data_IF_708521269091
#
_entry.id   IF_708521269091
#
_cell.length_a   1.000
_cell.length_b   1.000
_cell.length_c   1.000
_cell.angle_alpha   90.00
_cell.angle_beta   90.00
_cell.angle_gamma   90.00
#
_symmetry.space_group_name_H-M   'P 1'
#
loop_
_entity.id
_entity.type
_entity.pdbx_description
1 polymer ?
#
# COMPACT_ATOMS: atom_id res chain seq x y z
N UNK A 1 3.22 18.23 -0.44
CA UNK A 1 4.07 16.78 -1.01
C UNK A 1 3.56 15.47 0.04
N UNK A 2 3.07 14.27 -0.72
CA UNK A 2 2.57 13.13 -0.33
C UNK A 2 3.47 12.32 0.15
N UNK A 3 3.85 11.92 1.79
CA UNK A 3 4.67 10.98 2.09
C UNK A 3 3.77 9.37 2.03
N UNK A 4 4.51 8.21 2.29
CA UNK A 4 4.19 7.10 1.74
C UNK A 4 4.60 6.78 2.85
N UNK A 5 4.06 6.20 4.16
CA UNK A 5 5.17 5.10 5.51
C UNK A 5 5.14 3.74 5.26
N UNK A 6 5.45 3.07 4.86
CA UNK A 6 5.76 2.18 4.73
C UNK A 6 5.60 1.10 5.66
N UNK A 7 5.61 1.59 7.29
CA UNK A 7 5.25 0.94 8.39
C UNK A 7 3.50 1.38 8.77
N UNK A 8 3.07 2.10 8.40
CA UNK A 8 1.73 2.14 8.76
C UNK A 8 0.78 0.81 8.20
N UNK A 9 -0.46 0.73 8.69
CA UNK A 9 -1.24 -0.70 7.86
C UNK A 9 -1.95 0.36 6.33
N UNK A 10 -2.41 -0.85 5.46
CA UNK A 10 -2.86 -0.23 4.51
C UNK A 10 -4.12 0.54 4.60
N UNK A 11 -4.90 0.19 5.62
CA UNK A 11 -6.31 0.86 6.34
C UNK A 11 -5.96 2.53 6.65
N UNK A 12 -4.98 2.61 7.18
CA UNK A 12 -4.18 3.90 7.53
C UNK A 12 -3.97 4.82 5.90
N UNK A 13 -3.21 4.13 5.61
CA UNK A 13 -2.44 4.86 4.35
C UNK A 13 -3.75 5.44 3.49
N UNK A 14 -4.82 3.92 2.93
CA UNK A 14 -6.14 4.67 2.47
C UNK A 14 -6.67 5.49 2.72
N UNK A 15 -6.86 6.09 3.81
CA UNK A 15 -7.49 6.89 5.29
C UNK A 15 -6.87 8.32 4.62
N UNK A 16 -5.62 8.03 4.33
CA UNK A 16 -4.69 9.35 4.41
C UNK A 16 -4.52 9.75 2.88
N UNK A 17 -4.77 8.53 2.12
CA UNK A 17 -4.66 8.77 0.48
C UNK A 17 -5.51 7.72 -0.05
N UNK A 18 -6.87 8.23 -0.63
CA UNK A 18 -8.22 7.20 -0.82
C UNK A 18 -7.74 6.84 -1.93
N UNK A 19 -6.49 7.26 -3.00
CA UNK A 19 -5.99 6.57 -3.95
C UNK A 19 -5.64 5.81 -4.01
N UNK A 20 -4.90 5.43 -3.37
CA UNK A 20 -3.94 4.30 -2.71
C UNK A 20 -4.58 2.97 -3.26
N UNK A 21 -5.78 3.11 -3.59
CA UNK A 21 -6.70 1.67 -3.32
C UNK A 21 -6.38 1.25 -4.24
N UNK A 22 -6.89 2.03 -5.04
CA UNK A 22 -7.00 1.82 -6.80
C UNK A 22 -5.25 1.52 -7.10
N UNK A 23 -4.18 2.51 -6.77
CA UNK A 23 -2.93 2.35 -7.10
C UNK A 23 -2.28 0.27 -6.82
N UNK A 24 -3.30 0.32 -5.47
CA UNK A 24 -2.53 -0.90 -4.00
C UNK A 24 -3.41 -2.02 -5.67
N UNK A 25 -4.58 -2.23 -5.89
CA UNK A 25 -5.14 -3.00 -6.66
C UNK A 25 -4.49 -3.32 -7.55
N UNK A 26 -4.02 -2.29 -8.60
CA UNK A 26 -2.95 -2.43 -9.65
C UNK A 26 -1.65 -2.98 -9.90
N UNK A 27 -1.57 -3.04 -8.20
CA UNK A 27 -0.13 -3.57 -7.98
C UNK A 27 0.00 -4.83 -7.39
N UNK A 28 -1.00 -5.12 -7.69
CA UNK A 28 -1.77 -6.61 -6.66
C UNK A 28 -2.41 -7.13 -5.83
N UNK A 29 -2.40 -6.01 -4.67
CA UNK A 29 -3.43 -6.28 -3.40
C UNK A 29 -5.09 -6.28 -3.89
N UNK A 30 -5.11 -7.17 -4.20
CA UNK A 30 -6.86 -7.13 -4.71
C UNK A 30 -7.44 -7.17 -3.78
N UNK A 31 -7.37 -7.91 -2.81
CA UNK A 31 -8.23 -8.61 -1.80
C UNK A 31 -9.15 -7.14 -0.61
N UNK A 32 -8.06 -5.75 -1.09
CA UNK A 32 -8.63 -4.49 -0.58
C UNK A 32 -9.91 -4.13 -1.46
N UNK A 33 -10.03 -4.32 -2.14
CA UNK A 33 -11.44 -4.01 -3.21
C UNK A 33 -12.50 -4.53 -2.27
N UNK A 34 -12.33 -6.27 -1.31
CA UNK A 34 -13.25 -6.66 -1.30
C UNK A 34 -14.08 -6.01 0.34
N UNK A 35 -15.63 -5.64 0.15
CA UNK A 35 -16.03 -5.09 1.29
C UNK A 35 -15.48 -5.43 2.71
N UNK A 36 -14.87 -4.73 3.58
CA UNK A 36 -15.32 -5.42 4.74
C UNK A 36 -13.55 -5.33 5.19
N UNK A 37 -12.42 -6.03 3.91
CA UNK A 37 -11.18 -6.06 4.26
C UNK A 37 -10.51 -5.49 4.10
N UNK A 38 -10.23 -4.02 4.18
CA UNK A 38 -9.39 -3.01 4.41
C UNK A 38 -9.69 -2.88 6.05
N UNK A 39 -11.02 -2.71 6.62
CA UNK A 39 -10.94 -2.43 7.81
C UNK A 39 -10.71 -3.45 8.61
N UNK A 40 -10.96 -4.83 8.39
CA UNK A 40 -9.79 -5.58 9.10
C UNK A 40 -8.71 -6.15 9.11
N UNK A 41 -8.08 -7.04 8.14
CA UNK A 41 -6.89 -7.30 7.54
C UNK A 41 -6.41 -6.17 7.24
N UNK A 42 -6.98 -5.44 6.25
CA UNK A 42 -5.90 -4.23 6.29
C UNK A 42 -5.18 -3.14 7.31
N UNK A 43 -6.13 -3.66 8.57
CA UNK A 43 -5.44 -2.93 9.67
C UNK A 43 -4.53 -3.19 10.27
N UNK A 44 -4.11 -4.47 10.04
CA UNK A 44 -2.97 -5.15 10.25
C UNK A 44 -1.62 -5.63 9.33
N UNK A 45 -2.00 -5.57 8.01
CA UNK A 45 -1.43 -5.95 6.84
C UNK A 45 -0.17 -4.52 6.45
N UNK A 46 0.63 -4.06 6.88
CA UNK A 46 1.67 -3.23 6.06
C UNK A 46 2.04 -3.42 4.41
N UNK A 47 2.85 -2.41 3.41
CA UNK A 47 2.59 -2.64 2.32
C UNK A 47 4.13 -3.63 2.07
N UNK A 48 5.27 -3.86 2.68
CA UNK A 48 6.14 -4.32 2.87
C UNK A 48 5.65 -6.12 2.79
N UNK A 49 4.70 -6.10 4.04
CA UNK A 49 4.24 -7.52 4.71
C UNK A 49 3.28 -7.98 3.43
N UNK A 50 2.55 -7.24 2.68
CA UNK A 50 1.62 -7.48 2.15
C UNK A 50 2.49 -7.83 0.37
N UNK A 51 3.45 -7.05 0.12
CA UNK A 51 4.42 -7.13 -0.93
C UNK A 51 5.08 -8.82 -0.55
N UNK A 52 5.87 -9.54 0.52
CA UNK A 52 5.95 -10.85 0.84
C UNK A 52 4.95 -11.76 0.59
N UNK A 53 3.62 -11.46 1.01
CA UNK A 53 2.31 -12.52 1.02
C UNK A 53 2.33 -12.42 -0.23
N UNK A 54 2.23 -11.41 -1.35
CA UNK A 54 2.00 -11.69 -2.67
C UNK A 54 3.09 -12.06 -3.41
N UNK A 55 4.37 -12.06 -3.02
CA UNK A 55 5.98 -12.32 -3.48
C UNK A 55 5.64 -11.04 -5.49
N UNK A 56 5.43 -9.80 -4.63
CA UNK A 56 5.75 -8.75 -5.46
C UNK A 56 6.31 -8.27 -4.66
N UNK A 57 7.77 -7.94 -5.97
CA UNK A 57 8.91 -6.80 -5.92
C UNK A 57 8.78 -5.47 -4.87
N UNK A 58 9.12 -5.39 -4.21
CA UNK A 58 9.20 -4.24 -3.26
C UNK A 58 9.88 -2.90 -4.05
N UNK A 59 10.72 -2.86 -5.25
CA UNK A 59 11.00 -2.07 -5.69
C UNK A 59 10.36 -1.51 -6.82
N UNK A 60 9.04 -2.67 -7.40
CA UNK A 60 8.27 -2.82 -8.40
C UNK A 60 7.35 -1.63 -7.73
N UNK A 61 7.16 -1.66 -6.46
CA UNK A 61 5.62 -0.97 -5.56
C UNK A 61 6.38 0.33 -5.32
N UNK A 62 7.44 0.73 -4.84
CA UNK A 62 8.27 1.59 -4.75
C UNK A 62 8.04 2.64 -5.56
N UNK A 63 8.81 2.37 -7.09
CA UNK A 63 9.03 2.44 -8.17
C UNK A 63 7.43 3.52 -8.81
N UNK A 64 6.54 2.88 -8.62
CA UNK A 64 5.03 2.64 -8.95
C UNK A 64 4.93 3.95 -7.96
N UNK A 65 4.63 4.30 -7.00
CA UNK A 65 4.61 5.07 -5.63
C UNK A 65 4.72 6.40 -6.08
N UNK A 66 6.36 6.46 -6.00
CA UNK A 66 7.33 7.19 -6.79
C UNK A 66 7.05 8.21 -8.11
N UNK A 67 6.64 7.28 -8.96
CA UNK A 67 5.77 7.77 -10.36
C UNK A 67 4.31 8.83 -9.86
N UNK A 68 4.25 8.46 -8.83
CA UNK A 68 2.36 9.29 -8.91
C UNK A 68 2.98 10.27 -7.52
N UNK A 69 3.96 10.68 -7.32
CA UNK A 69 4.27 11.39 -6.55
C UNK A 69 4.72 11.41 -5.29
N UNK A 70 4.63 10.31 -4.90
CA UNK A 70 4.73 9.91 -3.38
C UNK A 70 6.20 9.95 -2.72
N UNK A 71 6.59 10.46 -1.60
CA UNK A 71 7.76 9.60 -0.85
C UNK A 71 7.61 9.30 0.00
N UNK A 72 8.74 8.49 -0.19
CA UNK A 72 8.55 6.77 0.42
C UNK A 72 9.54 6.86 2.06
N UNK A 73 8.88 6.72 2.94
CA UNK A 73 9.46 6.93 4.23
C UNK A 73 9.51 5.07 5.05
N UNK A 74 10.46 4.92 5.58
CA UNK A 74 10.52 3.60 6.04
C UNK A 74 11.26 2.48 4.75
N UNK A 75 11.87 3.11 4.03
CA UNK A 75 12.59 2.43 2.71
C UNK A 75 13.77 1.99 3.08
N UNK A 76 14.59 1.15 4.03
CA UNK A 76 15.67 0.53 3.98
C UNK A 76 15.85 -0.67 3.78
#
# INVERSE_FOLDING_TARGET
>A
MKELDLSKSLFELVLLYPELKDLMYKLGFKEISKPGMLQTAGRYVTIPKGAQMKHIPMEQIIETFKAQGFTIKGEN
#
